data_IF_762683244892
#
_entry.id   IF_762683244892
#
_cell.length_a   1.000
_cell.length_b   1.000
_cell.length_c   1.000
_cell.angle_alpha   90.00
_cell.angle_beta   90.00
_cell.angle_gamma   90.00
#
_symmetry.space_group_name_H-M   'P 1'
#
loop_
_entity.id
_entity.type
_entity.pdbx_description
1 polymer ?
#
# COMPACT_ATOMS: atom_id res chain seq x y z
N UNK A 1 3.80 24.80 25.59
CA UNK A 1 3.92 23.60 26.08
C UNK A 1 3.86 22.68 24.81
N UNK A 2 4.80 22.01 24.35
CA UNK A 2 5.01 21.25 23.08
C UNK A 2 3.95 20.44 22.97
N UNK A 3 3.26 19.88 21.74
CA UNK A 3 2.10 18.97 21.73
C UNK A 3 2.79 18.16 20.46
N UNK A 4 2.17 16.97 20.19
CA UNK A 4 2.35 15.72 19.31
C UNK A 4 2.04 16.53 17.89
N UNK A 5 2.90 16.37 16.98
CA UNK A 5 2.81 16.35 15.53
C UNK A 5 1.02 16.66 14.89
N UNK A 6 0.77 17.21 14.06
CA UNK A 6 -0.44 17.11 13.33
C UNK A 6 -0.62 15.97 12.58
N UNK A 7 -1.46 15.20 12.94
CA UNK A 7 -1.80 14.34 11.94
C UNK A 7 -1.23 12.25 12.50
N UNK A 8 -0.48 12.98 13.97
CA UNK A 8 -0.05 11.75 14.66
C UNK A 8 -1.08 11.54 15.88
N UNK A 9 -0.80 10.23 16.71
CA UNK A 9 -1.50 9.66 17.62
C UNK A 9 -0.50 9.53 18.83
N UNK A 10 -0.74 9.43 20.12
CA UNK A 10 -0.23 8.24 20.93
C UNK A 10 -1.14 7.24 20.84
N UNK A 11 -0.80 5.93 21.01
CA UNK A 11 -1.61 4.95 21.74
C UNK A 11 -1.18 4.89 23.45
N UNK A 12 -2.23 5.53 24.25
CA UNK A 12 -2.27 5.66 25.12
C UNK A 12 -2.36 3.95 26.18
N UNK A 13 -2.43 3.66 27.14
CA UNK A 13 -2.25 2.84 27.98
C UNK A 13 -3.93 1.75 28.04
N UNK A 14 -4.43 2.77 28.23
CA UNK A 14 -5.94 2.74 27.92
C UNK A 14 -6.57 2.09 26.60
N UNK A 15 -5.77 2.78 25.68
CA UNK A 15 -6.02 1.76 23.98
C UNK A 15 -4.77 0.83 23.25
N UNK A 16 -3.77 0.51 24.41
CA UNK A 16 -2.29 0.09 24.18
C UNK A 16 -3.23 -1.45 23.95
N UNK A 17 -4.19 -2.40 24.70
CA UNK A 17 -4.90 -3.75 24.79
C UNK A 17 -5.31 -4.16 23.33
N UNK A 18 -5.66 -3.14 23.26
CA UNK A 18 -6.80 -3.20 22.12
C UNK A 18 -5.59 -3.40 20.55
N UNK A 19 -4.48 -2.67 20.62
CA UNK A 19 -3.41 -2.81 20.04
C UNK A 19 -3.10 -3.77 19.75
N UNK A 20 -2.56 -4.52 21.21
CA UNK A 20 -1.95 -6.11 21.29
C UNK A 20 -2.88 -6.93 21.03
N UNK A 21 -4.25 -6.95 20.93
CA UNK A 21 -4.99 -7.42 20.71
C UNK A 21 -4.70 -8.11 18.85
N UNK A 22 -5.51 -6.49 18.36
CA UNK A 22 -5.21 -6.43 17.10
C UNK A 22 -4.00 -7.49 16.19
N UNK A 23 -2.71 -6.91 16.68
CA UNK A 23 -1.28 -7.73 16.12
C UNK A 23 -1.13 -8.57 16.46
N UNK A 24 -1.55 -9.31 17.69
CA UNK A 24 -1.71 -10.51 18.48
C UNK A 24 -2.65 -11.42 17.45
N UNK A 25 -3.81 -11.34 17.08
CA UNK A 25 -4.55 -11.76 16.06
C UNK A 25 -4.05 -11.81 14.68
N UNK A 26 -3.45 -10.44 14.15
CA UNK A 26 -3.01 -10.62 12.82
C UNK A 26 -1.63 -11.68 12.71
N UNK A 27 -0.41 -11.87 14.09
CA UNK A 27 0.28 -12.65 13.67
C UNK A 27 -0.20 -14.02 14.10
N UNK A 28 -1.06 -14.61 15.10
CA UNK A 28 -1.31 -15.59 15.00
C UNK A 28 -2.01 -16.36 13.42
N UNK A 29 -2.92 -15.13 13.05
CA UNK A 29 -3.77 -16.19 11.43
C UNK A 29 -2.48 -16.25 10.97
N UNK A 30 -1.36 -15.24 10.76
CA UNK A 30 -0.38 -15.19 9.56
C UNK A 30 0.41 -16.54 10.01
N UNK A 31 0.35 -16.89 11.28
CA UNK A 31 1.03 -18.44 11.47
C UNK A 31 -0.10 -19.42 10.97
N UNK A 32 -1.00 -19.54 11.21
CA UNK A 32 -2.31 -20.59 10.44
C UNK A 32 -1.41 -20.68 9.01
N UNK A 33 -1.59 -19.52 8.18
CA UNK A 33 -1.02 -19.81 6.68
C UNK A 33 0.41 -20.30 6.74
N UNK A 34 1.54 -20.41 7.51
CA UNK A 34 2.72 -20.14 7.11
C UNK A 34 3.45 -19.35 7.41
N UNK A 35 2.74 -17.91 7.50
CA UNK A 35 3.46 -16.29 7.14
C UNK A 35 4.35 -16.10 8.03
N UNK A 36 6.09 -15.41 7.81
CA UNK A 36 6.83 -15.48 8.34
C UNK A 36 7.01 -14.07 8.71
N UNK A 37 6.77 -13.24 10.20
CA UNK A 37 7.53 -11.97 10.61
C UNK A 37 8.31 -11.55 9.84
N UNK A 38 8.60 -10.23 9.17
CA UNK A 38 9.71 -9.90 8.63
C UNK A 38 9.49 -7.78 9.23
N UNK A 39 10.45 -7.18 9.53
CA UNK A 39 10.81 -5.80 9.45
C UNK A 39 11.55 -5.39 9.22
N UNK A 40 11.31 -4.11 8.48
CA UNK A 40 12.16 -3.29 7.61
C UNK A 40 12.57 -1.86 8.24
N UNK A 41 13.44 -1.19 8.06
CA UNK A 41 13.32 -0.07 8.29
C UNK A 41 12.77 0.97 8.39
N UNK A 42 12.13 2.16 9.17
CA UNK A 42 11.24 3.27 9.10
C UNK A 42 11.66 4.28 8.04
N UNK A 43 12.77 4.37 7.49
CA UNK A 43 13.32 5.13 6.30
C UNK A 43 14.29 4.23 5.51
N UNK A 44 14.02 4.83 4.13
CA UNK A 44 15.05 3.83 2.96
C UNK A 44 15.52 5.39 2.26
N UNK A 45 16.12 4.95 1.12
CA UNK A 45 17.02 5.86 0.11
C UNK A 45 15.32 6.75 -0.96
N UNK A 46 15.05 7.37 -0.94
CA UNK A 46 14.18 8.34 -1.92
C UNK A 46 14.17 7.12 -3.13
N UNK A 47 14.93 6.94 -4.08
CA UNK A 47 14.38 6.35 -5.06
C UNK A 47 14.20 4.88 -5.29
N UNK A 48 13.61 4.02 -4.04
CA UNK A 48 13.35 2.95 -4.37
C UNK A 48 11.70 2.99 -3.84
N UNK A 49 11.51 4.34 -3.61
CA UNK A 49 9.52 4.31 -3.72
C UNK A 49 9.76 5.00 -5.00
N UNK A 50 10.13 5.95 -5.45
CA UNK A 50 9.96 6.43 -7.18
C UNK A 50 10.24 5.50 -7.79
N UNK A 51 10.52 4.67 -7.92
CA UNK A 51 10.67 3.14 -8.50
C UNK A 51 9.50 2.63 -8.34
N UNK A 52 9.35 2.22 -6.98
CA UNK A 52 9.05 0.93 -6.56
C UNK A 52 6.98 1.36 -6.89
N UNK A 53 6.42 2.91 -6.39
CA UNK A 53 5.24 3.11 -6.04
C UNK A 53 4.80 3.86 -7.34
N UNK A 54 5.86 4.27 -8.09
CA UNK A 54 5.83 5.03 -9.29
C UNK A 54 5.89 6.16 -9.24
N UNK A 55 6.87 6.62 -10.13
CA UNK A 55 6.90 8.93 -9.99
C UNK A 55 5.59 9.41 -10.33
N UNK A 56 4.44 8.86 -11.10
CA UNK A 56 3.31 9.02 -11.06
C UNK A 56 2.15 9.03 -10.08
N UNK A 57 2.59 8.88 -9.01
CA UNK A 57 1.40 8.20 -8.27
C UNK A 57 1.27 9.80 -7.11
N UNK A 58 0.46 10.09 -6.66
CA UNK A 58 0.18 11.10 -5.50
C UNK A 58 1.19 11.06 -4.52
N UNK A 59 1.37 10.04 -3.88
CA UNK A 59 1.86 9.70 -2.60
C UNK A 59 3.30 9.68 -2.93
N UNK A 60 4.04 9.77 -4.14
CA UNK A 60 5.61 10.20 -4.35
C UNK A 60 5.52 11.30 -4.66
N UNK A 61 4.45 12.23 -5.50
CA UNK A 61 4.71 13.66 -5.86
C UNK A 61 4.26 14.33 -4.63
N UNK A 62 3.49 14.18 -3.99
CA UNK A 62 3.26 15.24 -3.02
C UNK A 62 3.00 14.44 -1.21
N UNK A 63 3.04 13.46 -1.01
CA UNK A 63 2.58 12.74 0.17
C UNK A 63 3.98 12.09 1.23
N UNK A 64 5.34 12.33 0.15
CA UNK A 64 6.20 11.85 0.79
C UNK A 64 6.90 12.40 1.88
N UNK A 65 7.27 12.13 3.26
CA UNK A 65 8.34 12.70 4.31
C UNK A 65 9.71 12.75 3.89
N UNK A 66 10.27 13.63 2.85
CA UNK A 66 11.46 13.12 2.35
C UNK A 66 12.53 14.39 2.73
N UNK A 67 13.58 14.12 3.08
CA UNK A 67 14.70 14.70 3.56
C UNK A 67 16.11 14.57 3.43
N UNK A 68 17.10 15.29 3.58
CA UNK A 68 18.84 14.90 3.28
C UNK A 68 19.57 14.25 4.61
N UNK A 69 19.94 13.37 4.86
CA UNK A 69 21.04 13.01 5.95
C UNK A 69 22.00 13.74 6.21
N UNK A 70 22.67 13.73 6.98
CA UNK A 70 24.26 14.52 7.41
C UNK A 70 24.99 14.04 5.88
N UNK A 71 24.71 12.91 5.47
CA UNK A 71 26.04 12.31 4.27
C UNK A 71 25.62 13.05 3.36
N UNK A 72 24.50 13.98 2.98
CA UNK A 72 23.83 14.41 1.73
C UNK A 72 22.84 13.36 0.87
N UNK A 73 22.19 12.19 1.31
CA UNK A 73 21.41 11.24 1.17
C UNK A 73 20.09 11.64 1.12
N UNK A 74 19.63 11.62 -0.08
CA UNK A 74 18.23 11.49 0.21
C UNK A 74 17.31 10.44 0.58
N UNK A 75 16.91 10.80 1.60
CA UNK A 75 16.00 9.66 2.56
C UNK A 75 14.39 9.83 2.57
N UNK A 76 13.33 8.77 2.52
CA UNK A 76 12.42 9.01 2.84
C UNK A 76 11.79 8.19 3.79
N UNK A 77 10.59 9.05 4.99
CA UNK A 77 10.19 7.95 5.33
C UNK A 77 8.83 7.16 4.50
N UNK A 78 9.16 5.79 4.97
CA UNK A 78 8.86 4.42 4.32
C UNK A 78 6.84 4.82 4.15
N UNK A 79 6.14 5.41 2.98
CA UNK A 79 4.81 5.75 2.28
C UNK A 79 3.96 4.40 2.57
N UNK A 80 4.87 3.31 2.29
CA UNK A 80 4.21 2.10 2.41
C UNK A 80 5.05 0.55 2.60
N UNK A 81 4.69 -0.58 2.86
CA UNK A 81 5.58 -1.34 2.99
C UNK A 81 5.92 -2.15 2.24
N UNK A 82 5.40 -2.37 0.99
CA UNK A 82 5.79 -3.53 -0.06
C UNK A 82 7.48 -3.29 -0.72
N UNK A 83 7.84 -2.12 -0.78
CA UNK A 83 8.97 -1.64 -1.72
C UNK A 83 9.88 -1.76 -0.59
N UNK A 84 9.77 -1.79 0.32
CA UNK A 84 10.67 -2.25 1.44
C UNK A 84 11.48 -3.63 2.03
N UNK A 85 9.81 -4.29 1.24
CA UNK A 85 9.86 -5.45 1.60
C UNK A 85 10.43 -5.97 0.15
N UNK A 86 10.23 -5.91 -0.51
CA UNK A 86 10.84 -6.62 -2.06
C UNK A 86 12.35 -6.49 -2.16
N UNK A 87 12.38 -4.96 -1.75
CA UNK A 87 14.12 -4.71 -1.54
C UNK A 87 14.81 -5.41 -0.24
N UNK A 88 14.30 -5.49 0.50
CA UNK A 88 14.56 -6.54 1.58
C UNK A 88 14.61 -8.07 1.07
N UNK A 89 13.86 -8.64 0.37
CA UNK A 89 13.59 -9.88 0.09
C UNK A 89 15.00 -10.13 -1.30
N UNK A 90 15.48 -9.12 -2.43
CA UNK A 90 16.28 -8.90 -3.10
C UNK A 90 17.57 -9.26 -2.30
N UNK A 91 17.81 -8.09 -1.37
CA UNK A 91 18.97 -7.62 -1.03
C UNK A 91 19.85 -9.04 -0.02
N UNK A 92 18.90 -9.73 0.64
CA UNK A 92 18.89 -10.92 1.63
C UNK A 92 18.86 -12.29 0.97
N UNK A 93 18.94 -12.01 -0.87
CA UNK A 93 18.64 -13.48 -1.76
C UNK A 93 17.62 -14.11 -1.30
N UNK A 94 16.05 -13.92 -0.37
CA UNK A 94 15.23 -14.53 -0.17
C UNK A 94 14.98 -15.64 -1.19
N UNK A 95 14.87 -15.45 -2.09
CA UNK A 95 14.82 -15.91 -3.67
C UNK A 95 15.50 -17.01 -3.77
N UNK A 96 16.65 -17.29 -3.09
CA UNK A 96 17.38 -18.64 -3.11
C UNK A 96 16.88 -19.79 -2.24
N UNK A 97 16.09 -19.12 -1.23
CA UNK A 97 15.06 -20.40 -0.47
C UNK A 97 13.94 -21.08 -1.16
N UNK A 98 13.73 -22.64 -0.63
CA UNK A 98 12.55 -23.02 -1.10
C UNK A 98 11.16 -21.65 -1.14
N UNK A 99 10.60 -21.43 -2.61
CA UNK A 99 9.67 -21.09 -2.79
C UNK A 99 8.19 -21.95 -2.67
N UNK A 100 6.85 -21.09 -2.27
CA UNK A 100 6.77 -20.05 -1.62
C UNK A 100 7.36 -19.19 -0.81
N UNK A 101 7.76 -18.09 -0.83
CA UNK A 101 8.73 -17.37 0.77
C UNK A 101 7.15 -16.70 0.81
N UNK A 102 6.30 -16.83 2.11
CA UNK A 102 5.46 -16.29 2.72
C UNK A 102 6.15 -15.47 3.86
N UNK A 103 5.91 -14.00 3.76
CA UNK A 103 6.05 -13.03 4.69
C UNK A 103 4.96 -12.30 4.94
N UNK A 104 4.61 -11.39 6.48
CA UNK A 104 4.44 -10.24 7.23
C UNK A 104 4.70 -9.58 7.93
N UNK A 105 4.07 -7.97 7.46
CA UNK A 105 4.33 -7.20 9.01
C UNK A 105 3.58 -6.49 9.16
N UNK A 106 3.69 -5.61 10.17
CA UNK A 106 2.80 -4.83 10.81
C UNK A 106 3.98 -3.82 11.12
N UNK A 107 3.75 -2.32 10.43
CA UNK A 107 4.79 -1.47 10.18
C UNK A 107 4.13 0.16 10.04
N UNK A 108 4.65 0.96 11.11
CA UNK A 108 4.66 2.44 11.13
C UNK A 108 4.62 2.79 9.46
N UNK A 109 3.75 3.49 9.06
CA UNK A 109 4.02 4.51 7.64
C UNK A 109 3.37 5.68 8.16
N UNK A 110 4.10 6.18 7.01
CA UNK A 110 4.04 7.85 6.69
C UNK A 110 3.77 8.64 5.44
N UNK A 111 2.58 9.20 5.46
CA UNK A 111 2.28 10.29 4.54
C UNK A 111 1.79 11.72 4.74
N UNK A 112 2.27 12.04 3.99
CA UNK A 112 1.53 13.96 4.30
C UNK A 112 0.08 14.41 3.80
N UNK A 113 -0.68 13.35 4.29
CA UNK A 113 -2.20 14.12 4.02
C UNK A 113 -2.63 14.43 4.84
N UNK A 114 -3.55 15.39 4.07
CA UNK A 114 -4.82 16.25 5.07
C UNK A 114 -5.14 15.17 5.83
N UNK A 115 -5.08 15.41 7.51
CA UNK A 115 -5.47 14.43 8.61
C UNK A 115 -7.27 14.56 8.24
N UNK A 116 -7.52 13.64 8.67
CA UNK A 116 -8.83 13.44 9.14
C UNK A 116 -9.63 11.93 9.84
N UNK A 117 -10.75 11.80 9.98
CA UNK A 117 -11.14 10.87 10.62
C UNK A 117 -10.82 9.43 10.31
N UNK A 118 -10.12 8.85 10.88
CA UNK A 118 -9.60 7.50 9.73
C UNK A 118 -8.39 7.49 9.22
N UNK A 119 -7.61 8.83 9.39
CA UNK A 119 -6.09 9.06 7.74
C UNK A 119 -5.76 9.91 9.02
N UNK A 120 -4.62 9.23 8.98
CA UNK A 120 -3.54 10.48 9.81
C UNK A 120 -2.07 10.32 8.86
N UNK A 121 -0.96 10.95 9.55
CA UNK A 121 -0.02 10.68 8.31
C UNK A 121 0.91 9.88 9.13
N UNK A 122 0.75 9.28 10.23
CA UNK A 122 1.70 8.61 10.68
C UNK A 122 0.24 7.17 10.88
N UNK A 123 0.45 5.77 10.35
CA UNK A 123 -0.43 5.26 10.61
C UNK A 123 0.28 3.49 10.44
N UNK A 124 -0.45 2.63 11.09
CA UNK A 124 0.39 1.27 10.38
C UNK A 124 -0.57 0.24 9.57
N UNK A 125 0.21 -0.52 8.45
CA UNK A 125 -0.02 -1.58 8.01
C UNK A 125 0.16 -2.90 8.14
N UNK A 126 -0.81 -3.58 8.13
CA UNK A 126 -0.94 -5.08 8.39
C UNK A 126 -0.97 -5.60 6.77
N UNK A 127 -0.01 -6.07 6.67
CA UNK A 127 0.40 -6.64 4.91
C UNK A 127 0.56 -8.03 5.23
N UNK A 128 0.52 -8.36 3.81
CA UNK A 128 1.37 -9.91 3.41
C UNK A 128 1.80 -10.46 2.44
N UNK A 129 2.49 -11.16 2.19
CA UNK A 129 2.93 -11.06 0.59
C UNK A 129 3.79 -12.41 0.53
N UNK A 130 3.45 -13.02 -0.70
CA UNK A 130 3.85 -14.37 -1.43
C UNK A 130 4.23 -14.11 -2.24
N UNK A 131 5.83 -14.80 -2.31
CA UNK A 131 6.68 -14.03 -3.29
C UNK A 131 6.62 -15.81 -3.88
N UNK A 132 6.99 -16.28 -5.22
CA UNK A 132 7.46 -17.54 -6.06
C UNK A 132 6.24 -18.71 -5.95
N UNK A 133 5.00 -17.66 -6.21
CA UNK A 133 3.73 -18.93 -6.71
C UNK A 133 2.59 -17.90 -7.25
N UNK A 134 2.50 -18.72 -8.61
CA UNK A 134 1.54 -17.72 -9.51
C UNK A 134 -0.10 -18.46 -9.47
N UNK A 135 -0.23 -19.57 -8.85
CA UNK A 135 -1.06 -20.05 -8.46
C UNK A 135 -2.51 -19.28 -7.99
N UNK A 136 -3.32 -19.47 -8.61
CA UNK A 136 -4.90 -18.91 -8.30
C UNK A 136 -5.57 -19.33 -6.77
N UNK A 137 -4.53 -20.76 -6.27
CA UNK A 137 -4.88 -21.17 -4.99
C UNK A 137 -4.07 -20.36 -3.75
N UNK A 138 -2.93 -19.17 -4.37
CA UNK A 138 -2.19 -18.76 -3.59
C UNK A 138 -3.22 -16.84 -3.82
N UNK A 139 -3.66 -16.85 -4.50
CA UNK A 139 -4.57 -15.49 -4.39
C UNK A 139 -5.98 -15.82 -3.45
N UNK A 140 -6.29 -17.69 -3.40
CA UNK A 140 -7.24 -17.54 -2.68
C UNK A 140 -7.02 -18.09 -1.20
N UNK A 141 -5.64 -18.54 -1.28
CA UNK A 141 -5.27 -18.11 0.37
C UNK A 141 -5.32 -16.77 0.73
N UNK A 142 -4.22 -15.86 0.55
CA UNK A 142 -4.60 -14.66 0.89
C UNK A 142 -6.23 -14.10 1.36
N UNK A 143 -6.90 -14.24 0.13
CA UNK A 143 -8.14 -13.73 0.50
C UNK A 143 -8.72 -14.33 2.13
N UNK A 144 -8.55 -15.86 2.13
CA UNK A 144 -8.72 -16.24 2.85
C UNK A 144 -8.34 -16.12 4.53
N UNK A 145 -6.68 -15.70 4.89
CA UNK A 145 -6.25 -15.06 5.62
C UNK A 145 -6.96 -13.85 6.03
N UNK A 146 -7.33 -13.15 4.97
CA UNK A 146 -8.07 -11.63 4.88
C UNK A 146 -9.61 -11.78 5.84
N UNK A 147 -9.88 -12.69 5.38
CA UNK A 147 -11.15 -13.09 6.15
C UNK A 147 -11.21 -14.02 7.05
N UNK A 148 -10.38 -14.53 7.63
CA UNK A 148 -10.07 -14.87 8.96
C UNK A 148 -9.84 -14.07 9.80
N UNK A 149 -8.56 -12.88 9.31
CA UNK A 149 -8.35 -11.69 10.47
C UNK A 149 -9.74 -11.26 10.95
N UNK A 150 -10.15 -10.95 9.86
CA UNK A 150 -11.65 -9.86 10.06
C UNK A 150 -12.59 -10.42 11.04
N UNK A 151 -13.12 -11.99 10.47
CA UNK A 151 -13.51 -12.71 11.63
C UNK A 151 -13.22 -13.02 13.24
N UNK A 152 -11.98 -13.00 13.21
CA UNK A 152 -11.42 -13.40 14.80
C UNK A 152 -10.96 -12.18 15.28
N UNK A 153 -11.36 -10.90 14.94
CA UNK A 153 -11.77 -9.71 14.93
C UNK A 153 -13.00 -9.01 15.49
N UNK A 154 -14.26 -10.18 15.36
CA UNK A 154 -15.74 -9.63 15.47
C UNK A 154 -16.03 -9.11 14.22
N UNK A 155 -15.55 -8.43 12.97
CA UNK A 155 -15.81 -7.82 12.03
C UNK A 155 -16.16 -8.58 11.12
N UNK A 156 -17.73 -8.90 11.37
CA UNK A 156 -18.85 -9.77 10.61
C UNK A 156 -19.40 -8.83 9.06
N UNK A 157 -20.00 -9.72 8.30
CA UNK A 157 -21.05 -9.41 7.36
C UNK A 157 -19.93 -8.48 5.90
N UNK A 158 -18.77 -9.08 6.07
CA UNK A 158 -17.77 -8.83 5.37
C UNK A 158 -18.51 -9.08 3.46
N UNK A 159 -18.40 -8.12 2.65
CA UNK A 159 -18.54 -8.26 1.63
C UNK A 159 -17.54 -8.49 0.83
N UNK A 160 -17.35 -9.82 0.22
CA UNK A 160 -15.83 -9.81 -0.83
C UNK A 160 -16.33 -9.20 -2.13
N UNK A 161 -15.31 -8.68 -2.57
CA UNK A 161 -15.50 -7.71 -4.28
C UNK A 161 -14.32 -8.41 -4.55
N UNK A 162 -14.11 -9.19 -5.77
CA UNK A 162 -12.90 -9.50 -6.36
C UNK A 162 -13.26 -8.85 -8.06
N UNK A 163 -11.86 -8.25 -8.66
CA UNK A 163 -11.58 -7.12 -9.65
C UNK A 163 -10.59 -7.96 -10.19
N UNK A 164 -10.08 -7.93 -11.59
CA UNK A 164 -8.59 -8.11 -12.18
C UNK A 164 -8.61 -6.86 -12.88
N UNK A 165 -7.17 -5.93 -13.24
CA UNK A 165 -6.96 -5.49 -13.56
C UNK A 165 -6.37 -5.52 -15.43
N UNK A 166 -6.66 -6.89 -15.70
CA UNK A 166 -6.19 -7.79 -16.75
C UNK A 166 -5.23 -7.98 -16.94
N UNK A 167 -4.52 -8.61 -17.78
CA UNK A 167 -3.52 -8.95 -18.45
C UNK A 167 -2.39 -7.87 -19.75
N UNK A 168 -1.35 -7.86 -19.61
CA UNK A 168 -0.95 -6.74 -20.66
C UNK A 168 -1.60 -6.74 -21.63
N UNK A 169 -1.65 -7.61 -22.75
CA UNK A 169 -2.40 -7.52 -23.82
C UNK A 169 -4.09 -6.51 -23.94
N UNK A 170 -5.08 -7.70 -22.87
CA UNK A 170 -6.51 -6.98 -22.52
C UNK A 170 -6.36 -5.43 -21.85
N UNK A 171 -5.00 -5.18 -21.05
CA UNK A 171 -5.28 -3.64 -20.39
C UNK A 171 -4.49 -2.82 -21.90
N UNK A 172 -3.70 -2.91 -22.76
CA UNK A 172 -3.47 -2.35 -23.68
C UNK A 172 -4.73 -1.80 -24.63
N UNK A 173 -5.36 -2.65 -25.08
CA UNK A 173 -6.76 -2.70 -25.97
C UNK A 173 -8.05 -1.46 -24.85
N UNK A 174 -7.57 -1.86 -23.46
CA UNK A 174 -8.78 -1.60 -22.56
C UNK A 174 -8.47 0.15 -22.09
N UNK A 175 -6.76 0.32 -22.53
CA UNK A 175 -6.33 1.80 -21.85
C UNK A 175 -6.34 2.90 -23.59
N UNK A 176 -6.47 2.33 -24.76
CA UNK A 176 -7.03 2.69 -25.66
C UNK A 176 -8.12 3.09 -25.98
N UNK A 177 -9.32 2.41 -25.46
CA UNK A 177 -10.56 2.71 -25.87
C UNK A 177 -11.35 3.85 -24.43
N UNK A 178 -10.20 3.53 -23.31
CA UNK A 178 -10.68 4.85 -22.66
C UNK A 178 -10.04 6.16 -23.16
N UNK A 179 -8.73 6.21 -23.38
CA UNK A 179 -8.40 7.13 -24.09
C UNK A 179 -9.15 7.95 -24.97
N UNK A 180 -9.64 6.99 -26.01
CA UNK A 180 -10.87 7.48 -27.20
C UNK A 180 -12.09 8.08 -26.44
N UNK A 181 -12.70 7.50 -25.45
CA UNK A 181 -13.73 8.14 -24.54
C UNK A 181 -13.37 8.94 -23.88
N UNK A 182 -12.42 9.26 -23.33
CA UNK A 182 -11.98 10.67 -22.38
C UNK A 182 -11.25 11.90 -23.30
N UNK A 183 -10.75 11.69 -24.29
CA UNK A 183 -10.76 12.55 -26.11
C UNK A 183 -11.79 13.82 -26.12
N UNK A 184 -13.27 12.52 -26.77
CA UNK A 184 -14.65 13.23 -26.42
C UNK A 184 -15.02 13.74 -25.78
N UNK A 185 -14.27 14.01 -23.88
CA UNK A 185 -14.80 14.77 -23.32
C UNK A 185 -13.70 15.78 -22.18
N UNK A 186 -12.46 15.88 -22.85
CA UNK A 186 -11.37 15.98 -22.57
C UNK A 186 -11.60 17.51 -21.67
N UNK A 187 -13.00 18.60 -22.31
CA UNK A 187 -12.97 19.98 -21.76
C UNK A 187 -13.84 19.91 -20.41
N UNK A 188 -14.23 18.70 -20.02
CA UNK A 188 -15.40 18.11 -19.13
C UNK A 188 -14.22 17.83 -18.04
N UNK A 189 -13.40 17.64 -18.15
CA UNK A 189 -12.02 17.02 -17.55
C UNK A 189 -11.43 17.98 -16.46
N UNK A 190 -11.54 17.37 -15.05
CA UNK A 190 -10.22 18.43 -14.30
C UNK A 190 -9.45 18.50 -14.84
N UNK A 191 -8.01 19.47 -14.71
CA UNK A 191 -6.46 19.33 -14.99
C UNK A 191 -5.96 18.59 -14.29
N UNK A 192 -5.87 17.38 -13.11
CA UNK A 192 -5.21 16.75 -13.12
C UNK A 192 -6.09 15.59 -13.54
N UNK A 193 -6.67 15.21 -14.18
CA UNK A 193 -7.52 14.27 -15.14
C UNK A 193 -6.82 14.42 -16.56
N UNK A 194 -6.77 15.71 -17.00
CA UNK A 194 -6.32 15.88 -18.60
C UNK A 194 -4.40 15.52 -18.22
N UNK A 195 -4.03 15.95 -17.13
CA UNK A 195 -2.60 14.83 -16.92
C UNK A 195 -2.66 13.86 -17.37
N UNK A 196 -3.71 13.13 -16.33
CA UNK A 196 -4.09 11.55 -16.41
C UNK A 196 -4.35 10.74 -17.92
N UNK A 197 -4.81 11.97 -18.41
CA UNK A 197 -5.33 11.16 -20.11
C UNK A 197 -4.24 10.73 -19.84
N UNK A 198 -2.77 11.65 -20.77
CA UNK A 198 -1.84 11.45 -21.13
C UNK A 198 -0.85 10.32 -20.66
N UNK A 199 -0.85 10.37 -19.37
CA UNK A 199 0.32 9.32 -18.71
C UNK A 199 -0.65 8.27 -18.30
N UNK A 200 -1.89 8.11 -17.40
CA UNK A 200 -2.60 6.83 -16.84
C UNK A 200 -3.97 7.10 -16.85
N UNK A 201 -4.51 6.79 -18.06
CA UNK A 201 -5.65 7.03 -18.84
C UNK A 201 -7.06 6.60 -17.26
N UNK A 202 -6.53 5.32 -16.87
CA UNK A 202 -7.48 4.47 -15.49
C UNK A 202 -7.21 4.95 -14.40
N UNK A 203 -6.53 6.31 -14.08
CA UNK A 203 -6.66 6.81 -13.25
C UNK A 203 -7.64 8.10 -12.93
N UNK A 204 -8.84 8.07 -14.18
CA UNK A 204 -9.93 8.98 -14.34
C UNK A 204 -10.42 8.67 -13.86
N UNK A 205 -11.05 6.92 -13.71
CA UNK A 205 -11.70 6.71 -12.90
C UNK A 205 -12.00 6.96 -12.25
N UNK A 206 -10.78 6.86 -11.01
CA UNK A 206 -10.57 7.28 -9.45
C UNK A 206 -10.65 8.74 -9.36
N UNK A 207 -11.14 9.47 -10.25
CA UNK A 207 -11.61 11.16 -9.95
C UNK A 207 -12.86 10.76 -9.01
N UNK A 208 -12.65 11.41 -8.15
CA UNK A 208 -13.00 12.83 -7.30
C UNK A 208 -13.62 13.85 -7.19
N UNK A 209 -12.97 14.86 -8.04
CA UNK A 209 -13.79 15.86 -8.06
C UNK A 209 -15.24 15.96 -8.97
N UNK A 210 -16.26 16.60 -8.31
CA UNK A 210 -17.32 17.04 -8.91
C UNK A 210 -17.33 17.45 -10.05
N UNK A 211 -16.32 17.67 -11.04
CA UNK A 211 -16.37 18.10 -11.90
C UNK A 211 -16.25 17.15 -13.26
N UNK A 212 -15.19 15.99 -12.65
CA UNK A 212 -15.18 15.21 -13.87
C UNK A 212 -16.54 13.31 -13.33
#
# INVERSE_FOLDING_TARGET
MITKPRGTEDVLPKDSKLWQYIENTARNVCGCFGYKEIRTPVFEHTELFNRGVGETTDVVQKEMYTFEDKGGRSITLKPEGTATLVRSYIENSLYANPQPTKLSYIIPCFRYEKPQSGRLREFHQFEIECFGAESPETDAEVISLAHMFLDRLGIRDVKLNINSIGCKTCRGEYNKKLREYFEGCRDELCETCRERLEKNPMRIIDCKSEVC
#
